data_IF_413385000055
#
_entry.id   IF_413385000055
#
_cell.length_a   1.000
_cell.length_b   1.000
_cell.length_c   1.000
_cell.angle_alpha   90.00
_cell.angle_beta   90.00
_cell.angle_gamma   90.00
#
_symmetry.space_group_name_H-M   'P 1'
#
loop_
_entity.id
_entity.type
_entity.pdbx_description
1 polymer ?
#
# COMPACT_ATOMS: atom_id res chain seq x y z
N UNK A 1 11.85 -41.26 -0.28
CA UNK A 1 11.63 -40.09 0.96
C UNK A 1 11.52 -38.64 -0.14
N UNK A 2 10.26 -38.68 0.89
CA UNK A 2 9.44 -37.39 -0.04
C UNK A 2 10.28 -36.20 0.69
N UNK A 3 10.73 -35.61 -0.36
CA UNK A 3 11.25 -34.45 -0.17
C UNK A 3 10.27 -33.06 0.27
N UNK A 4 10.02 -32.35 1.41
CA UNK A 4 9.32 -31.37 0.75
C UNK A 4 10.35 -30.42 0.57
N UNK A 5 9.52 -29.82 -0.30
CA UNK A 5 9.86 -28.82 -1.82
C UNK A 5 9.21 -27.42 -0.97
N UNK A 6 9.34 -26.71 -0.88
CA UNK A 6 8.98 -25.22 0.09
C UNK A 6 8.67 -24.32 -1.00
N UNK A 7 7.71 -24.00 -1.89
CA UNK A 7 7.71 -22.88 -2.68
C UNK A 7 8.09 -21.22 -1.51
N UNK A 8 9.51 -21.31 -2.51
CA UNK A 8 9.99 -20.10 -2.35
C UNK A 8 10.18 -19.01 -3.29
N UNK A 9 9.66 -17.51 -2.90
CA UNK A 9 9.15 -16.78 -3.32
C UNK A 9 10.48 -15.99 -4.02
N UNK A 10 10.18 -16.01 -5.46
CA UNK A 10 11.22 -15.24 -6.44
C UNK A 10 11.38 -13.74 -6.20
N UNK A 11 12.62 -13.05 -6.24
CA UNK A 11 12.93 -11.67 -5.86
C UNK A 11 12.75 -11.16 -7.43
N UNK A 12 12.28 -9.76 -7.66
CA UNK A 12 12.48 -8.89 -8.47
C UNK A 12 13.61 -8.41 -9.09
N UNK A 13 14.45 -8.76 -8.25
CA UNK A 13 16.04 -8.32 -8.99
C UNK A 13 16.58 -9.81 -9.61
N UNK A 14 17.57 -9.23 -10.28
CA UNK A 14 17.99 -10.44 -11.11
C UNK A 14 19.11 -11.42 -9.98
N UNK A 15 18.71 -10.79 -8.22
CA UNK A 15 19.66 -11.44 -7.90
C UNK A 15 19.50 -13.12 -7.28
N UNK A 16 18.50 -13.67 -7.64
CA UNK A 16 18.06 -14.68 -7.71
C UNK A 16 16.60 -15.07 -6.51
N UNK A 17 16.75 -16.50 -6.47
CA UNK A 17 15.32 -16.30 -5.17
C UNK A 17 15.52 -15.87 -3.73
N UNK A 18 14.74 -15.90 -3.12
CA UNK A 18 14.57 -15.72 -1.14
C UNK A 18 15.47 -16.41 -0.96
N UNK A 19 15.77 -16.72 0.52
CA UNK A 19 16.19 -18.30 0.98
C UNK A 19 15.01 -18.93 0.94
N UNK A 20 15.25 -19.78 1.14
CA UNK A 20 14.08 -21.14 1.17
C UNK A 20 13.79 -21.20 2.54
N UNK A 21 13.24 -20.35 2.48
CA UNK A 21 12.00 -20.45 4.19
C UNK A 21 10.54 -20.62 4.43
N UNK A 22 9.86 -21.54 4.68
CA UNK A 22 8.86 -21.81 4.54
C UNK A 22 8.13 -20.82 4.83
N UNK A 23 6.97 -20.28 4.20
CA UNK A 23 6.13 -19.36 3.89
C UNK A 23 5.38 -18.28 5.15
N UNK A 24 5.28 -19.43 6.21
CA UNK A 24 4.65 -18.94 7.32
C UNK A 24 5.73 -18.26 8.44
N UNK A 25 7.23 -18.29 8.05
CA UNK A 25 8.04 -17.49 8.78
C UNK A 25 8.48 -16.18 8.01
N UNK A 26 8.25 -15.99 6.86
CA UNK A 26 8.19 -14.56 6.27
C UNK A 26 6.72 -13.72 6.85
N UNK A 27 5.64 -14.54 6.61
CA UNK A 27 4.51 -14.16 7.13
C UNK A 27 4.75 -13.28 8.63
N UNK A 28 5.65 -14.07 9.57
CA UNK A 28 5.78 -13.68 10.88
C UNK A 28 6.64 -12.38 11.02
N UNK A 29 7.64 -12.68 10.19
CA UNK A 29 8.53 -11.23 10.01
C UNK A 29 7.67 -10.54 9.78
N UNK A 30 7.09 -10.61 8.66
CA UNK A 30 6.20 -9.06 8.45
C UNK A 30 4.95 -8.92 9.39
N UNK A 31 4.45 -9.67 10.02
CA UNK A 31 3.77 -9.45 11.18
C UNK A 31 4.22 -8.41 12.21
N UNK A 32 5.39 -8.58 12.19
CA UNK A 32 6.23 -7.37 13.22
C UNK A 32 6.63 -6.05 12.71
N UNK A 33 6.26 -5.78 11.53
CA UNK A 33 6.18 -4.65 11.10
C UNK A 33 4.96 -4.28 11.12
N UNK A 34 4.07 -3.31 12.78
CA UNK A 34 3.34 -2.64 13.08
C UNK A 34 4.02 -1.45 13.65
N UNK A 35 2.99 -0.55 14.02
CA UNK A 35 3.32 0.43 14.97
C UNK A 35 3.52 0.41 16.25
N UNK A 36 4.27 0.81 17.13
CA UNK A 36 5.07 0.22 18.40
C UNK A 36 5.58 1.59 18.94
N UNK A 37 5.86 1.11 20.23
CA UNK A 37 6.43 2.71 20.72
C UNK A 37 8.11 2.49 19.92
N UNK A 38 8.78 1.58 18.97
CA UNK A 38 9.68 1.64 18.67
C UNK A 38 9.96 1.96 17.37
N UNK A 39 8.42 1.94 16.45
CA UNK A 39 8.41 2.15 14.88
C UNK A 39 7.18 3.20 15.22
N UNK A 40 7.31 4.18 13.97
CA UNK A 40 5.88 5.33 13.87
C UNK A 40 5.41 4.72 12.65
N UNK A 41 4.16 5.42 12.40
CA UNK A 41 3.74 5.28 11.15
C UNK A 41 4.22 5.09 10.15
N UNK A 42 5.11 6.08 9.62
CA UNK A 42 5.50 6.31 8.54
C UNK A 42 6.79 5.43 8.05
N UNK A 43 7.62 5.28 9.26
CA UNK A 43 8.85 4.16 9.02
C UNK A 43 7.70 2.92 9.37
N UNK A 44 6.85 2.18 9.53
CA UNK A 44 6.28 1.15 9.00
C UNK A 44 6.15 1.13 7.73
N UNK A 45 5.28 1.95 7.32
CA UNK A 45 4.91 2.28 5.80
C UNK A 45 5.90 2.39 5.18
N UNK A 46 7.30 3.09 5.22
CA UNK A 46 7.93 2.93 4.47
C UNK A 46 9.09 1.58 4.65
N UNK A 47 8.95 0.63 5.99
CA UNK A 47 9.45 -0.62 5.47
C UNK A 47 8.53 -1.72 4.57
N UNK A 48 7.05 -1.32 4.46
CA UNK A 48 6.49 -2.02 3.96
C UNK A 48 6.34 -1.64 2.35
N UNK A 49 6.35 -0.49 2.25
CA UNK A 49 6.99 0.16 0.40
C UNK A 49 8.24 -0.77 -0.08
N UNK A 50 9.38 -0.90 1.03
CA UNK A 50 10.63 -1.09 0.48
C UNK A 50 10.67 -3.15 0.64
N UNK A 51 9.23 -3.71 1.15
CA UNK A 51 9.50 -5.18 0.89
C UNK A 51 8.46 -5.45 -0.47
N UNK A 52 7.38 -4.34 -0.74
CA UNK A 52 6.51 -4.79 -1.71
C UNK A 52 7.37 -4.42 -3.13
N UNK A 53 8.46 -3.95 -3.26
CA UNK A 53 9.14 -4.33 -4.18
C UNK A 53 10.47 -5.38 -4.69
N UNK A 54 11.00 -5.86 -3.37
CA UNK A 54 11.27 -7.07 -3.33
C UNK A 54 10.78 -8.18 -4.14
N UNK A 55 9.69 -9.16 -4.14
CA UNK A 55 8.92 -9.81 -4.61
C UNK A 55 7.61 -9.72 -4.63
N UNK A 56 6.63 -10.98 -5.64
CA UNK A 56 5.07 -10.53 -5.96
C UNK A 56 4.80 -11.18 -4.58
N UNK A 57 5.29 -12.07 -3.60
CA UNK A 57 4.48 -12.65 -2.10
C UNK A 57 4.60 -11.42 -1.32
N UNK A 58 5.32 -10.75 -0.96
CA UNK A 58 5.73 -9.66 -0.40
C UNK A 58 4.96 -8.46 -0.70
N UNK A 59 4.87 -8.04 -2.28
CA UNK A 59 4.03 -7.41 -2.57
C UNK A 59 2.31 -7.46 -2.23
N UNK A 60 1.89 -8.46 -2.33
CA UNK A 60 0.55 -9.21 -1.76
C UNK A 60 -0.09 -9.20 -0.51
N UNK A 61 1.31 -8.94 0.16
CA UNK A 61 1.26 -8.74 1.91
C UNK A 61 0.97 -7.38 2.14
N UNK A 62 1.85 -6.50 1.73
CA UNK A 62 2.38 -4.96 1.93
C UNK A 62 1.58 -4.45 1.21
N UNK A 63 0.97 -4.54 -0.13
CA UNK A 63 0.08 -3.63 -0.55
C UNK A 63 -1.17 -3.58 0.40
N UNK A 64 -1.79 -4.50 0.82
CA UNK A 64 -2.93 -4.23 1.29
C UNK A 64 -3.06 -3.86 3.06
N UNK A 65 -2.03 -3.61 3.76
CA UNK A 65 -1.07 -2.73 4.94
C UNK A 65 -1.01 -1.35 4.55
N UNK A 66 -0.44 -0.97 3.43
CA UNK A 66 0.50 0.41 3.02
C UNK A 66 -0.96 0.97 2.34
N UNK A 67 -1.53 0.57 1.62
CA UNK A 67 -3.04 1.28 1.17
C UNK A 67 -4.51 0.75 1.96
N UNK A 68 -4.24 0.54 3.14
CA UNK A 68 -5.46 0.55 3.95
C UNK A 68 -6.04 1.93 4.35
N UNK A 69 -5.20 3.16 4.48
CA UNK A 69 -5.16 4.48 4.93
C UNK A 69 -5.35 5.06 4.19
N UNK A 70 -6.21 5.74 3.62
CA UNK A 70 -5.85 7.10 2.36
C UNK A 70 -5.73 8.11 3.23
N UNK A 71 -4.73 8.87 3.26
CA UNK A 71 -4.60 10.70 4.32
C UNK A 71 -4.46 11.57 3.03
N UNK A 72 -5.72 12.07 2.84
CA UNK A 72 -5.74 13.34 1.78
C UNK A 72 -5.51 14.58 2.73
N UNK A 73 -4.43 14.99 1.95
CA UNK A 73 -4.19 16.39 2.78
C UNK A 73 -5.02 17.69 1.54
N UNK A 74 -5.68 18.14 2.84
CA UNK A 74 -6.75 19.75 2.19
C UNK A 74 -5.79 20.56 1.79
N UNK A 75 -5.02 20.24 0.88
CA UNK A 75 -4.15 21.88 0.43
C UNK A 75 -3.23 21.23 -0.95
N UNK A 76 -2.72 22.41 -1.47
CA UNK A 76 -1.47 22.06 -2.78
C UNK A 76 0.16 21.41 -2.35
N UNK A 77 -0.14 21.04 -1.27
CA UNK A 77 1.39 19.88 -0.88
C UNK A 77 1.56 18.51 -1.20
N UNK A 78 0.60 17.92 -1.38
CA UNK A 78 0.98 16.51 -1.69
C UNK A 78 0.51 16.19 -3.47
N UNK A 79 1.66 16.77 -4.60
CA UNK A 79 1.31 16.44 -5.58
C UNK A 79 1.34 14.76 -5.88
N UNK A 80 1.31 13.81 -5.08
CA UNK A 80 1.59 12.39 -5.33
C UNK A 80 0.31 11.85 -5.22
N UNK A 81 -0.32 12.36 -3.70
CA UNK A 81 -1.73 11.88 -3.57
C UNK A 81 -2.99 12.75 -4.38
N UNK A 82 -3.14 13.72 -5.37
CA UNK A 82 -3.52 14.38 -5.97
C UNK A 82 -3.35 13.58 -7.65
N UNK A 83 -1.94 13.07 -7.74
CA UNK A 83 -2.02 11.97 -8.74
C UNK A 83 -2.67 10.71 -8.63
N UNK A 84 -2.80 10.27 -7.73
CA UNK A 84 -3.14 8.94 -7.55
C UNK A 84 -5.27 9.42 -7.31
N UNK A 85 -5.64 10.70 -6.72
CA UNK A 85 -6.77 10.51 -6.52
C UNK A 85 -7.61 10.67 -8.24
N UNK A 86 -5.97 11.74 -8.96
CA UNK A 86 -6.94 11.57 -10.38
C UNK A 86 -6.51 10.14 -11.11
N UNK A 87 -5.83 9.51 -10.95
CA UNK A 87 -5.87 8.11 -12.06
C UNK A 87 -7.04 7.53 -11.34
N UNK A 88 -7.17 7.42 -9.99
CA UNK A 88 -8.24 6.82 -9.54
C UNK A 88 -9.55 7.47 -10.23
N UNK A 89 -10.01 8.59 -10.46
CA UNK A 89 -11.14 9.42 -11.24
C UNK A 89 -11.07 8.70 -12.41
N UNK A 90 -9.82 8.61 -13.07
CA UNK A 90 -9.86 7.88 -14.51
C UNK A 90 -9.80 6.25 -14.97
N UNK A 91 -10.16 6.21 -13.57
CA UNK A 91 -9.96 4.50 -13.67
C UNK A 91 -8.80 3.60 -14.15
N UNK A 92 -7.71 4.77 -14.24
CA UNK A 92 -6.46 4.12 -14.70
C UNK A 92 -5.73 3.05 -13.43
N UNK A 93 -5.07 1.77 -14.19
CA UNK A 93 -4.55 0.80 -13.48
C UNK A 93 -2.84 1.82 -13.54
N UNK A 94 -2.10 1.19 -12.02
CA UNK A 94 -2.67 0.35 -11.14
C UNK A 94 -3.33 0.76 -10.24
N UNK A 95 -3.62 2.47 -10.22
CA UNK A 95 -4.43 2.97 -8.99
C UNK A 95 -5.97 2.23 -8.86
N UNK A 96 -7.08 1.76 -10.03
CA UNK A 96 -8.31 0.97 -9.82
C UNK A 96 -7.96 -0.13 -8.53
N UNK A 97 -6.74 -1.06 -8.93
CA UNK A 97 -6.10 -2.07 -8.37
C UNK A 97 -6.42 -1.91 -6.96
N UNK A 98 -5.09 -0.91 -6.62
CA UNK A 98 -4.72 -0.34 -5.27
C UNK A 98 -5.90 0.15 -4.71
N UNK A 99 -6.90 0.52 -5.01
CA UNK A 99 -8.23 1.19 -4.38
C UNK A 99 -9.11 0.06 -3.61
N UNK A 100 -8.77 -0.88 -4.25
CA UNK A 100 -9.40 -2.22 -3.69
C UNK A 100 -9.37 -2.70 -2.26
N UNK A 101 -7.83 -2.32 -1.89
CA UNK A 101 -7.07 -2.36 -0.78
C UNK A 101 -7.52 -0.72 0.39
N UNK A 102 -8.13 0.19 -0.48
CA UNK A 102 -8.46 1.52 0.99
C UNK A 102 -9.31 1.00 1.79
N UNK A 103 -9.05 1.13 2.96
CA UNK A 103 -10.84 0.93 4.25
C UNK A 103 -10.75 1.95 4.75
N UNK A 104 -9.69 3.18 5.29
CA UNK A 104 -9.98 4.59 5.44
C UNK A 104 -9.54 5.39 4.63
N UNK A 105 -10.31 6.78 4.96
CA UNK A 105 -9.81 8.06 3.68
C UNK A 105 -10.28 9.20 5.54
N UNK A 106 -9.11 9.74 5.23
CA UNK A 106 -8.79 10.39 6.44
C UNK A 106 -8.68 11.88 5.86
N UNK A 107 -9.58 12.94 5.63
CA UNK A 107 -8.78 14.15 5.45
C UNK A 107 -8.27 15.18 6.20
N UNK A 108 -7.20 15.94 5.87
CA UNK A 108 -6.53 16.67 6.97
C UNK A 108 -7.14 17.84 7.38
N UNK A 109 -7.54 18.11 8.60
CA UNK A 109 -8.58 19.08 9.10
C UNK A 109 -7.68 20.73 8.89
N UNK A 110 -7.11 21.25 7.42
CA UNK A 110 -6.63 22.30 7.69
C UNK A 110 -7.96 23.05 6.18
N UNK A 111 -7.65 24.42 6.82
CA UNK A 111 -8.74 25.24 6.25
C UNK A 111 -8.54 25.37 4.39
N UNK A 112 -10.49 25.29 3.55
CA UNK A 112 -9.90 25.08 2.02
C UNK A 112 -9.22 26.15 1.70
N UNK A 113 -8.26 25.81 1.06
CA UNK A 113 -8.43 26.56 0.01
C UNK A 113 -9.05 26.01 -1.69
N UNK A 114 -9.49 27.03 -2.22
CA UNK A 114 -10.75 27.24 -3.28
C UNK A 114 -10.29 25.78 -4.70
N UNK A 115 -9.97 25.26 -4.45
CA UNK A 115 -9.74 23.47 -5.41
C UNK A 115 -10.00 22.39 -4.97
N UNK A 116 -10.89 22.43 -4.01
CA UNK A 116 -10.86 20.90 -3.26
C UNK A 116 -12.15 20.33 -4.27
N UNK A 117 -13.03 20.96 -4.73
CA UNK A 117 -14.00 20.36 -5.67
C UNK A 117 -13.85 18.66 -6.08
N UNK A 118 -12.81 18.72 -6.66
CA UNK A 118 -12.28 17.34 -7.70
C UNK A 118 -11.58 16.13 -6.53
N UNK A 119 -11.42 16.45 -5.56
CA UNK A 119 -10.76 15.78 -4.35
C UNK A 119 -12.52 14.81 -3.89
N UNK A 120 -13.56 15.44 -4.15
CA UNK A 120 -14.75 15.17 -3.87
C UNK A 120 -15.59 13.78 -4.52
N UNK A 121 -14.83 13.60 -5.83
CA UNK A 121 -15.85 13.15 -6.91
C UNK A 121 -14.87 11.84 -7.32
N UNK A 122 -13.47 11.39 -6.56
CA UNK A 122 -12.97 10.24 -6.17
C UNK A 122 -13.61 9.38 -5.19
N UNK A 123 -14.16 10.35 -3.98
CA UNK A 123 -14.72 9.91 -3.42
C UNK A 123 -16.01 8.88 -3.65
N UNK A 124 -16.36 9.90 -4.72
CA UNK A 124 -18.04 9.45 -4.83
C UNK A 124 -17.82 8.18 -5.58
N UNK A 125 -16.16 7.81 -6.24
CA UNK A 125 -15.95 6.60 -6.77
C UNK A 125 -15.19 5.79 -6.15
N UNK A 126 -14.95 6.07 -5.11
CA UNK A 126 -14.63 4.93 -3.63
C UNK A 126 -15.58 4.13 -3.07
N UNK A 127 -16.54 5.13 -2.73
CA UNK A 127 -18.02 4.11 -2.07
C UNK A 127 -19.10 3.83 -3.15
N UNK A 128 -19.35 4.44 -4.41
CA UNK A 128 -19.92 3.58 -5.34
C UNK A 128 -19.66 1.94 -5.78
N UNK A 129 -18.02 1.76 -5.51
CA UNK A 129 -17.47 0.71 -5.90
C UNK A 129 -17.12 -0.45 -4.63
N UNK A 130 -17.66 -0.33 -3.40
CA UNK A 130 -17.84 -0.85 -2.38
C UNK A 130 -19.29 -1.80 -2.44
#
# INVERSE_FOLDING_TARGET
MSTFEWSTPTRRSSTGPLNPLPLEVYQEILSHFQENDDMTAPEVRRHLCNMALVCRYFSSIALPRIFAELNIPNGCGDTSINRFCRALANNKEPAASLARYIKTCNFAASMPCEGSLRTQEAFFFISRNR
#
